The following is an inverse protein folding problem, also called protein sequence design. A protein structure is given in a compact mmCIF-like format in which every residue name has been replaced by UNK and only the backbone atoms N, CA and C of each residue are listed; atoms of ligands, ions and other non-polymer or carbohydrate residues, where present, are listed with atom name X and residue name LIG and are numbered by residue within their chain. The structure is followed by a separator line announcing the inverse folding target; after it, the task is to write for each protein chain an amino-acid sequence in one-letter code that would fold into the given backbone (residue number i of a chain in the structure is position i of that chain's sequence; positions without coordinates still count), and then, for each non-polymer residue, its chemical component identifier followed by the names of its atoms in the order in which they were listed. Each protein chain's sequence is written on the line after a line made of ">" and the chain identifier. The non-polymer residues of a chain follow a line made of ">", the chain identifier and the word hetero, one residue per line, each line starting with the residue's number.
data_IF_085360476464
#
_entry.id   IF_085360476464
#
_cell.length_a   1.000
_cell.length_b   1.000
_cell.length_c   1.000
_cell.angle_alpha   90.00
_cell.angle_beta   90.00
_cell.angle_gamma   90.00
#
_symmetry.space_group_name_H-M   'P 1'
#
loop_
_entity.id
_entity.type
_entity.pdbx_description
1 polymer ?
#
# COMPACT_ATOMS: atom_id res chain seq x y z
N UNK A 1 -4.65 5.12 9.38
CA UNK A 1 -4.83 3.94 8.03
C UNK A 1 -5.88 3.14 8.81
N UNK A 2 -6.08 2.24 10.01
CA UNK A 2 -6.93 2.41 10.49
C UNK A 2 -8.71 2.73 10.36
N UNK A 3 -9.17 3.68 10.72
CA UNK A 3 -10.16 4.25 10.37
C UNK A 3 -10.57 4.23 9.46
N UNK A 4 -9.68 3.66 8.00
CA UNK A 4 -10.35 4.30 6.57
C UNK A 4 -10.95 2.88 6.35
N UNK A 5 -10.85 1.37 7.55
CA UNK A 5 -11.97 0.29 7.12
C UNK A 5 -13.24 0.43 7.52
N UNK A 6 -13.84 -0.02 6.34
CA UNK A 6 -13.40 -1.12 5.31
C UNK A 6 -13.05 -0.82 3.81
N UNK A 7 -13.09 0.45 3.72
CA UNK A 7 -12.45 1.15 2.37
C UNK A 7 -11.18 0.48 2.06
N UNK A 8 -11.02 0.50 1.16
CA UNK A 8 -10.01 -0.30 -0.03
C UNK A 8 -9.00 1.07 0.18
N UNK A 9 -7.04 0.52 0.84
CA UNK A 9 -6.51 2.39 0.97
C UNK A 9 -5.13 1.17 0.26
N UNK A 10 -4.53 1.66 -0.35
CA UNK A 10 -2.98 2.05 -1.06
C UNK A 10 -2.06 3.08 -0.80
N UNK A 11 -1.19 2.62 -0.01
CA UNK A 11 -0.02 3.67 1.10
C UNK A 11 1.12 3.16 -0.48
N UNK A 12 1.73 4.06 -0.48
CA UNK A 12 2.81 4.19 -1.57
C UNK A 12 4.34 5.09 -0.77
N UNK A 13 4.99 4.68 -0.68
CA UNK A 13 6.57 5.37 -0.82
C UNK A 13 7.91 5.38 -2.26
N UNK A 14 8.77 5.75 -1.58
CA UNK A 14 9.87 6.18 -2.43
C UNK A 14 10.70 6.08 -1.63
N UNK A 15 11.91 5.24 -2.13
CA UNK A 15 12.94 4.87 -1.57
C UNK A 15 14.19 5.69 -0.80
N UNK A 16 14.21 6.97 -1.90
CA UNK A 16 14.78 8.68 -1.77
C UNK A 16 14.56 8.93 -0.90
N UNK A 17 12.64 8.84 -0.69
CA UNK A 17 11.93 9.65 0.20
C UNK A 17 12.63 9.73 1.68
N UNK A 18 13.45 9.80 2.03
CA UNK A 18 13.82 9.38 3.70
C UNK A 18 12.77 10.01 4.87
N UNK A 19 12.58 11.80 4.34
CA UNK A 19 11.65 12.39 5.00
C UNK A 19 10.57 11.68 5.50
N UNK A 20 9.88 11.28 4.38
CA UNK A 20 8.40 10.49 4.46
C UNK A 20 8.39 9.50 5.20
N UNK A 21 10.02 8.62 5.69
CA UNK A 21 9.77 7.69 6.48
C UNK A 21 9.21 6.41 5.84
N UNK A 22 9.40 5.78 4.91
CA UNK A 22 9.24 4.89 4.31
C UNK A 22 8.70 3.63 4.67
N UNK A 23 9.38 3.38 5.67
CA UNK A 23 9.65 2.39 6.80
C UNK A 23 8.64 2.65 7.95
N UNK A 24 8.28 3.89 8.40
CA UNK A 24 7.40 4.20 9.34
C UNK A 24 5.68 3.85 8.65
N UNK A 25 5.83 4.20 7.02
CA UNK A 25 4.63 4.34 6.60
C UNK A 25 4.24 2.89 6.06
N UNK A 26 5.32 2.07 6.10
CA UNK A 26 5.05 0.44 5.72
C UNK A 26 4.51 -0.11 6.96
N UNK A 27 4.98 0.48 8.13
CA UNK A 27 4.93 -0.42 9.51
C UNK A 27 3.62 -0.17 9.98
N UNK A 28 3.25 1.59 9.81
CA UNK A 28 2.35 2.23 9.82
C UNK A 28 0.73 1.05 9.08
N UNK A 29 0.83 0.82 7.83
CA UNK A 29 0.17 -0.07 6.88
C UNK A 29 -0.19 -1.50 7.57
N UNK A 30 0.93 -1.92 7.84
CA UNK A 30 1.01 -3.44 8.56
C UNK A 30 0.36 -3.75 10.17
N UNK A 31 0.44 -2.70 10.95
CA UNK A 31 0.00 -2.58 12.20
C UNK A 31 -1.67 -1.76 12.10
N UNK A 32 -2.03 -1.55 10.69
CA UNK A 32 -3.38 -1.09 10.38
C UNK A 32 -4.01 -2.60 10.43
N UNK A 33 -3.04 -3.53 10.01
CA UNK A 33 -3.63 -4.84 9.40
C UNK A 33 -4.56 -5.85 10.29
N UNK A 34 -4.45 -5.72 11.41
CA UNK A 34 -5.90 -6.51 12.81
C UNK A 34 -6.72 -5.62 12.65
N UNK A 35 -7.29 -4.49 11.98
CA UNK A 35 -8.29 -3.71 12.12
C UNK A 35 -9.14 -4.16 10.53
N UNK A 36 -8.62 -4.27 9.49
CA UNK A 36 -9.00 -4.65 8.42
C UNK A 36 -9.30 -6.19 8.47
N UNK A 37 -8.72 -6.85 9.38
CA UNK A 37 -8.98 -8.54 9.43
C UNK A 37 -10.06 -8.39 9.85
N UNK A 38 -10.46 -7.53 10.84
CA UNK A 38 -11.96 -8.07 11.22
C UNK A 38 -13.46 -7.73 10.12
N UNK A 39 -12.87 -7.07 9.16
CA UNK A 39 -13.54 -6.99 8.06
C UNK A 39 -13.38 -8.13 6.95
N UNK A 40 -12.92 -8.86 7.53
CA UNK A 40 -12.63 -10.29 6.55
C UNK A 40 -11.83 -9.60 4.97
N UNK A 41 -10.60 -8.29 5.54
CA UNK A 41 -9.78 -8.15 4.88
C UNK A 41 -8.64 -8.50 4.72
N UNK A 42 -7.30 -8.52 3.94
CA UNK A 42 -6.21 -8.27 3.91
C UNK A 42 -4.91 -7.85 3.62
N UNK A 43 -3.81 -7.38 4.53
CA UNK A 43 -2.67 -6.07 4.48
C UNK A 43 -1.37 -7.08 4.42
N UNK A 44 -0.35 -6.18 4.54
CA UNK A 44 0.80 -7.20 4.36
C UNK A 44 0.47 -7.80 5.85
N UNK A 45 1.82 -8.94 5.72
CA UNK A 45 1.68 -10.08 6.42
C UNK A 45 2.94 -9.99 7.37
N UNK A 46 4.04 -9.24 7.07
CA UNK A 46 5.70 -9.15 7.90
C UNK A 46 5.78 -8.07 8.55
N UNK A 47 6.13 -8.35 9.55
CA UNK A 47 6.81 -6.45 9.62
C UNK A 47 8.07 -5.72 9.08
N UNK A 48 8.74 -6.93 8.17
CA UNK A 48 9.92 -6.55 7.45
C UNK A 48 9.44 -5.65 6.23
N UNK A 49 9.70 -5.01 6.02
CA UNK A 49 9.04 -4.19 4.14
C UNK A 49 9.63 -4.95 3.73
N UNK A 50 8.99 -5.48 2.13
CA UNK A 50 9.49 -5.71 1.30
C UNK A 50 10.61 -5.34 0.51
N UNK A 51 11.17 -6.50 -0.89
CA UNK A 51 12.07 -5.24 -1.41
C UNK A 51 11.24 -4.02 -2.29
N UNK A 52 12.33 -3.29 -2.44
CA UNK A 52 11.73 -2.10 -3.40
C UNK A 52 11.10 -2.92 -4.90
N UNK A 53 9.97 -2.10 -4.91
CA UNK A 53 9.14 -2.97 -6.72
C UNK A 53 8.25 -3.71 -6.29
N UNK A 54 8.11 -4.10 -5.18
CA UNK A 54 7.47 -5.75 -4.85
C UNK A 54 6.11 -4.97 -3.86
N UNK A 55 4.99 -4.89 -4.86
CA UNK A 55 3.98 -4.56 -3.53
C UNK A 55 2.91 -5.90 -3.27
N UNK A 56 2.66 -5.39 -1.77
CA UNK A 56 2.07 -6.46 -0.93
C UNK A 56 0.62 -6.21 0.17
N UNK A 57 0.12 -6.92 0.36
CA UNK A 57 -1.23 -6.93 0.51
C UNK A 57 -2.51 -6.95 -0.57
N UNK A 58 -3.93 -6.76 0.09
CA UNK A 58 -5.07 -6.80 -0.69
C UNK A 58 -5.28 -5.63 -0.29
N UNK A 59 -6.35 -5.79 0.22
CA UNK A 59 -7.67 -4.39 0.82
C UNK A 59 -6.92 -3.20 1.29
N UNK A 60 -5.50 -3.53 2.43
CA UNK A 60 -4.61 -2.96 2.54
C UNK A 60 -3.49 -2.88 1.86
N UNK A 61 -2.91 -1.90 0.87
CA UNK A 61 -1.54 -2.38 0.38
C UNK A 61 -0.94 -1.46 0.68
N UNK A 62 0.95 -1.80 0.48
CA UNK A 62 1.66 -1.16 0.28
C UNK A 62 2.32 -1.47 -0.62
N UNK A 63 3.25 -0.27 -1.61
CA UNK A 63 4.37 -0.60 -2.51
C UNK A 63 5.27 0.60 -2.34
N UNK A 64 6.66 -0.11 -2.76
CA UNK A 64 8.05 1.28 -2.22
C UNK A 64 8.62 1.04 -3.78
N UNK A 65 8.22 2.49 -4.20
CA UNK A 65 9.11 2.86 -5.64
C UNK A 65 10.34 3.02 -5.47
N UNK A 66 11.61 2.54 -6.50
CA UNK A 66 12.95 3.56 -6.44
C UNK A 66 12.72 4.64 -7.05
N UNK A 67 13.70 5.38 -6.25
CA UNK A 67 13.95 6.83 -6.44
C UNK A 67 13.08 8.05 -5.55
N UNK A 68 12.67 8.99 -5.78
CA UNK A 68 12.45 10.65 -4.92
C UNK A 68 11.49 10.44 -4.48
N UNK A 69 10.98 11.45 -4.00
CA UNK A 69 10.12 11.75 -3.38
C UNK A 69 9.31 12.74 -4.63
N UNK A 70 8.22 12.20 -5.46
CA UNK A 70 7.41 12.56 -6.06
C UNK A 70 6.14 11.67 -6.17
N UNK A 71 5.18 11.83 -7.58
CA UNK A 71 4.04 10.65 -7.70
C UNK A 71 4.33 10.89 -9.26
N UNK A 72 4.66 9.55 -9.81
CA UNK A 72 5.00 9.27 -11.49
C UNK A 72 3.74 8.86 -11.39
N UNK A 73 4.19 8.32 -13.26
CA UNK A 73 3.05 7.76 -13.61
C UNK A 73 3.06 6.59 -13.52
N UNK A 74 4.12 5.35 -12.78
CA UNK A 74 4.15 4.26 -12.73
C UNK A 74 3.17 4.17 -11.19
N UNK A 75 2.97 4.95 -10.17
CA UNK A 75 2.51 5.35 -9.17
C UNK A 75 0.96 4.95 -9.57
N UNK A 76 0.62 6.05 -10.91
CA UNK A 76 -0.67 5.56 -11.14
C UNK A 76 -1.14 4.46 -11.41
N UNK A 77 -0.03 4.30 -12.43
CA UNK A 77 -1.03 2.49 -12.90
C UNK A 77 -1.19 2.03 -11.68
N UNK A 78 -0.28 1.32 -10.46
CA UNK A 78 -0.76 0.75 -9.75
C UNK A 78 -1.71 1.32 -8.77
N UNK A 79 -1.98 2.55 -8.73
CA UNK A 79 -3.22 2.88 -7.95
C UNK A 79 -4.66 2.01 -9.24
N UNK A 80 -4.42 2.59 -10.05
CA UNK A 80 -5.68 2.34 -11.43
C UNK A 80 -5.83 0.51 -11.21
N UNK A 81 -4.93 0.16 -11.89
CA UNK A 81 -4.69 -1.35 -11.69
C UNK A 81 -5.04 -2.03 -10.26
N UNK A 82 -5.11 -1.46 -9.28
CA UNK A 82 -5.64 -2.18 -7.84
C UNK A 82 -7.15 -1.17 -8.03
N UNK A 83 -7.19 -0.44 -8.06
CA UNK A 83 -8.89 0.20 -8.10
C UNK A 83 -9.70 -0.65 -9.11
N UNK A 84 -9.21 -1.42 -10.64
CA UNK A 84 -9.74 -2.63 -11.53
C UNK A 84 -10.20 -3.44 -10.85
N UNK A 85 -9.05 -4.00 -10.30
CA UNK A 85 -9.07 -5.44 -9.67
C UNK A 85 -10.28 -5.61 -8.03
N UNK A 86 -9.97 -4.28 -7.36
CA UNK A 86 -10.95 -4.54 -6.17
C UNK A 86 -12.77 -4.00 -6.59
N UNK A 87 -12.68 -2.95 -7.46
CA UNK A 87 -13.81 -2.71 -7.67
C UNK A 87 -14.44 -3.55 -9.08
N UNK A 88 -13.75 -4.68 -9.33
CA UNK A 88 -14.00 -5.29 -10.57
C UNK A 88 -14.83 -5.25 -11.93
N UNK A 89 -13.54 -3.72 -12.19
CA UNK A 89 -13.73 -2.34 -13.44
C UNK A 89 -13.18 -3.97 -14.52
N UNK A 90 -13.99 -3.48 -15.46
CA UNK A 90 -13.35 -4.23 -16.93
C UNK A 90 -12.85 -3.03 -17.41
N UNK A 91 -11.87 -3.18 -18.88
CA UNK A 91 -11.70 -1.98 -19.56
C UNK A 91 -11.87 -2.56 -20.73
#
# INVERSE_FOLDING_TARGET
>A
IALAAPRYIAVHSATEDQWADPTGEYLSTYHAGPVFRLFGMSGPESETPPSPETAVGNELSYYCRIGKHDIVAADFAHYIDRADQLFGIKR
#
